data_IF_227318857211
#
_entry.id   IF_227318857211
#
_cell.length_a   1.000
_cell.length_b   1.000
_cell.length_c   1.000
_cell.angle_alpha   90.00
_cell.angle_beta   90.00
_cell.angle_gamma   90.00
#
_symmetry.space_group_name_H-M   'P 1'
#
loop_
_entity.id
_entity.type
_entity.pdbx_description
1 polymer ?
#
# COMPACT_ATOMS: atom_id res chain seq x y z
N UNK A 1 -29.96 10.22 -36.16
CA UNK A 1 -29.40 10.41 -35.01
C UNK A 1 -28.08 9.67 -34.39
N UNK A 2 -27.24 9.97 -35.05
CA UNK A 2 -25.66 9.93 -34.23
C UNK A 2 -25.19 10.33 -33.05
N UNK A 3 -24.99 10.12 -31.77
CA UNK A 3 -24.88 10.43 -30.68
C UNK A 3 -23.83 11.22 -30.54
N UNK A 4 -24.38 12.87 -30.49
CA UNK A 4 -23.24 13.64 -29.67
C UNK A 4 -23.01 13.64 -28.59
N UNK A 5 -23.11 12.77 -27.58
CA UNK A 5 -22.61 12.48 -26.14
C UNK A 5 -20.95 11.63 -26.08
N UNK A 6 -19.94 12.96 -26.35
CA UNK A 6 -18.48 12.59 -25.57
C UNK A 6 -17.63 12.84 -26.72
N UNK A 7 -17.56 14.24 -27.06
CA UNK A 7 -16.31 14.40 -26.80
C UNK A 7 -15.87 14.77 -25.50
N UNK A 8 -15.00 13.48 -25.21
CA UNK A 8 -14.36 13.26 -24.01
C UNK A 8 -13.31 14.20 -23.77
N UNK A 9 -14.06 15.68 -22.79
CA UNK A 9 -13.24 16.52 -22.55
C UNK A 9 -11.78 15.94 -21.65
N UNK A 10 -10.66 16.47 -22.40
CA UNK A 10 -9.53 15.55 -22.80
C UNK A 10 -8.54 16.14 -20.89
N UNK A 11 -7.88 15.37 -20.17
CA UNK A 11 -7.18 16.01 -19.31
C UNK A 11 -6.26 17.01 -19.80
N UNK A 12 -5.50 17.69 -18.83
CA UNK A 12 -4.73 17.75 -19.43
C UNK A 12 -3.26 17.47 -19.73
N UNK A 13 -2.31 17.92 -20.76
CA UNK A 13 -1.22 16.56 -21.14
C UNK A 13 -0.33 16.77 -20.09
N UNK A 14 0.05 15.55 -20.20
CA UNK A 14 1.13 15.23 -18.93
C UNK A 14 2.23 16.31 -18.36
N UNK A 15 2.75 16.64 -19.54
CA UNK A 15 3.99 17.99 -19.64
C UNK A 15 3.02 19.41 -18.74
N UNK A 16 1.80 19.74 -18.84
CA UNK A 16 1.38 20.77 -18.41
C UNK A 16 0.70 20.28 -16.59
N UNK A 17 0.45 19.08 -16.56
CA UNK A 17 0.02 18.81 -15.19
C UNK A 17 1.43 18.85 -14.43
N UNK A 18 2.32 17.75 -15.50
CA UNK A 18 3.69 18.10 -14.76
C UNK A 18 4.41 19.60 -14.17
N UNK A 19 4.02 20.48 -14.87
CA UNK A 19 4.63 21.53 -14.76
C UNK A 19 3.72 22.59 -13.93
N UNK A 20 2.32 22.37 -13.78
CA UNK A 20 1.88 22.88 -12.60
C UNK A 20 2.21 21.99 -11.27
N UNK A 21 2.19 21.03 -11.42
CA UNK A 21 2.50 20.30 -9.69
C UNK A 21 3.61 20.77 -9.21
N UNK A 22 5.03 20.89 -9.88
CA UNK A 22 5.98 21.51 -9.69
C UNK A 22 6.18 22.39 -8.93
N UNK A 23 5.67 23.51 -10.16
CA UNK A 23 5.43 24.60 -9.39
C UNK A 23 5.05 24.75 -8.29
N UNK A 24 3.35 24.47 -7.94
CA UNK A 24 2.95 24.02 -6.87
C UNK A 24 4.20 23.50 -5.24
N UNK A 25 4.85 22.76 -6.02
CA UNK A 25 5.56 22.00 -4.85
C UNK A 25 6.53 23.06 -4.48
N UNK A 26 7.03 23.51 -5.35
CA UNK A 26 8.13 24.96 -5.18
C UNK A 26 7.97 25.87 -4.75
N UNK A 27 6.57 26.38 -4.78
CA UNK A 27 5.91 27.81 -3.81
C UNK A 27 5.76 26.86 -2.28
N UNK A 28 5.45 25.46 -1.93
CA UNK A 28 4.69 25.15 -1.07
C UNK A 28 6.40 24.50 -0.27
N UNK A 29 7.36 24.69 -0.96
CA UNK A 29 8.91 23.59 -0.61
C UNK A 29 9.12 23.90 1.06
N UNK A 30 8.71 25.08 1.48
CA UNK A 30 9.46 25.24 2.76
C UNK A 30 8.47 24.84 3.54
N UNK A 31 7.31 24.75 3.85
CA UNK A 31 5.74 24.42 4.60
C UNK A 31 6.26 22.75 4.51
N UNK A 32 6.44 21.92 3.10
CA UNK A 32 6.46 20.67 2.89
C UNK A 32 7.64 20.60 3.62
N UNK A 33 8.52 20.90 3.47
CA UNK A 33 10.34 20.74 4.27
C UNK A 33 9.93 20.20 6.10
N UNK A 34 8.84 21.59 6.57
CA UNK A 34 9.28 21.46 7.47
C UNK A 34 8.06 20.23 8.51
N UNK A 35 6.67 20.01 7.58
CA UNK A 35 6.32 19.28 8.08
C UNK A 35 7.04 17.64 8.28
N UNK A 36 7.83 17.28 6.97
CA UNK A 36 8.72 16.31 6.40
C UNK A 36 9.97 16.38 7.41
N UNK A 37 10.29 17.71 8.45
CA UNK A 37 11.14 17.78 9.00
C UNK A 37 11.01 16.61 10.46
N UNK A 38 10.02 16.52 10.85
CA UNK A 38 9.12 15.70 12.12
C UNK A 38 10.04 14.21 12.14
N UNK A 39 9.04 13.55 11.00
CA UNK A 39 9.37 11.95 11.11
C UNK A 39 11.42 11.67 10.89
N UNK A 40 11.90 12.50 9.84
CA UNK A 40 13.16 12.69 9.48
C UNK A 40 14.15 12.71 10.58
N UNK A 41 13.32 13.80 11.78
CA UNK A 41 14.11 13.84 12.98
C UNK A 41 14.01 12.91 14.02
N UNK A 42 12.86 11.94 14.10
CA UNK A 42 12.57 10.95 14.99
C UNK A 42 13.85 9.24 14.66
N UNK A 43 13.36 9.33 12.45
CA UNK A 43 14.21 8.24 12.24
C UNK A 43 15.88 8.50 12.53
N UNK A 44 16.51 10.03 12.15
CA UNK A 44 17.80 10.32 12.62
C UNK A 44 18.12 9.56 14.28
N UNK A 45 17.38 10.45 15.20
CA UNK A 45 17.81 9.87 16.49
C UNK A 45 17.58 8.40 16.51
N UNK A 46 16.79 7.46 16.25
CA UNK A 46 16.35 5.85 16.21
C UNK A 46 18.04 5.48 15.63
N UNK A 47 18.13 5.98 14.61
CA UNK A 47 19.34 5.68 14.07
C UNK A 47 20.60 5.81 14.05
N UNK A 48 20.65 6.67 14.96
CA UNK A 48 22.25 7.25 16.21
C UNK A 48 21.75 6.51 16.83
N UNK A 49 20.81 6.10 17.92
CA UNK A 49 20.85 5.34 18.75
C UNK A 49 20.90 3.76 18.88
N UNK A 50 20.60 3.26 17.74
CA UNK A 50 21.04 1.97 17.10
C UNK A 50 22.20 1.95 16.59
N UNK A 51 23.16 2.89 16.89
CA UNK A 51 24.55 2.88 16.82
C UNK A 51 25.36 2.31 17.88
N UNK A 52 24.47 2.59 18.96
CA UNK A 52 25.09 2.01 20.53
C UNK A 52 24.60 0.75 20.95
N UNK A 53 25.13 -0.57 21.44
CA UNK A 53 24.52 -1.70 21.47
C UNK A 53 24.18 -1.41 23.63
N UNK A 54 23.00 -2.09 24.07
CA UNK A 54 22.19 -3.11 22.91
C UNK A 54 21.01 -2.08 22.09
N UNK A 55 21.60 -2.46 20.77
CA UNK A 55 20.47 -1.66 20.04
C UNK A 55 19.15 -1.73 19.44
N UNK A 56 18.60 -2.78 20.47
CA UNK A 56 16.82 -3.03 19.69
C UNK A 56 16.13 -2.35 21.09
N UNK A 57 16.93 -2.02 22.42
CA UNK A 57 16.74 -1.15 23.60
C UNK A 57 15.71 0.25 22.90
N UNK A 58 17.10 0.84 22.87
CA UNK A 58 16.65 2.49 22.71
C UNK A 58 16.56 3.05 21.34
N UNK A 59 16.55 2.21 20.24
CA UNK A 59 15.94 2.62 18.68
C UNK A 59 14.40 2.68 18.61
N UNK A 60 14.06 1.62 19.36
CA UNK A 60 12.58 1.12 19.23
C UNK A 60 11.57 1.87 19.35
N UNK A 61 11.52 3.10 20.69
CA UNK A 61 10.57 3.95 20.20
C UNK A 61 10.76 4.94 19.34
N UNK A 62 11.84 5.23 19.20
CA UNK A 62 12.37 6.11 18.44
C UNK A 62 11.79 6.13 16.50
N UNK A 63 12.01 4.66 16.24
CA UNK A 63 11.40 3.96 15.30
C UNK A 63 9.62 4.27 14.88
N UNK A 64 9.13 3.97 16.06
CA UNK A 64 7.67 4.19 16.50
C UNK A 64 7.01 5.52 16.33
N UNK A 65 8.03 6.22 16.54
CA UNK A 65 7.72 7.80 16.89
C UNK A 65 7.32 8.53 15.58
N UNK A 66 8.90 7.21 15.12
CA UNK A 66 9.39 7.98 13.25
C UNK A 66 7.90 7.54 12.09
N UNK A 67 7.45 6.25 12.48
CA UNK A 67 6.44 5.56 11.89
C UNK A 67 5.29 6.00 12.25
N UNK A 68 4.63 6.54 13.20
CA UNK A 68 3.67 7.54 13.64
C UNK A 68 3.46 9.12 13.16
N UNK A 69 4.70 9.58 13.57
CA UNK A 69 4.94 11.15 12.64
C UNK A 69 4.88 10.76 11.08
N UNK A 70 5.84 10.29 10.40
CA UNK A 70 5.20 9.60 8.82
C UNK A 70 4.06 9.52 8.92
N UNK A 71 2.85 9.08 9.16
CA UNK A 71 1.69 8.91 8.70
C UNK A 71 1.25 10.33 8.92
N UNK A 72 1.22 10.78 10.07
CA UNK A 72 0.83 12.71 10.28
C UNK A 72 1.71 13.15 9.07
N UNK A 73 2.26 13.19 8.97
CA UNK A 73 2.91 14.09 7.62
C UNK A 73 2.22 13.82 6.35
N UNK A 74 1.72 12.71 6.26
CA UNK A 74 1.23 12.26 4.74
C UNK A 74 0.26 12.92 5.05
N UNK A 75 -1.07 12.77 6.03
CA UNK A 75 -2.14 13.69 6.06
C UNK A 75 -1.80 14.99 6.01
N UNK A 76 -0.51 15.76 7.03
CA UNK A 76 -0.75 17.08 6.76
C UNK A 76 0.19 17.63 5.52
N UNK A 77 0.59 16.98 4.83
CA UNK A 77 0.57 17.34 3.01
C UNK A 77 -0.77 17.12 2.57
N UNK A 78 -1.36 16.03 2.66
CA UNK A 78 -2.98 16.40 2.02
C UNK A 78 -3.89 17.50 2.66
N UNK A 79 -3.87 17.97 3.78
CA UNK A 79 -4.31 18.93 4.22
C UNK A 79 -4.02 20.47 3.63
N UNK A 80 -2.35 20.28 3.63
CA UNK A 80 -1.56 21.60 2.77
C UNK A 80 -1.76 22.02 1.27
N UNK A 81 -2.25 20.53 0.68
CA UNK A 81 -2.47 20.75 -0.56
C UNK A 81 -3.92 21.32 -0.60
N UNK A 82 -4.69 21.12 -0.01
CA UNK A 82 -6.43 20.99 0.19
C UNK A 82 -6.55 22.30 0.45
N UNK A 83 -6.47 22.97 1.58
CA UNK A 83 -6.54 23.96 1.83
C UNK A 83 -6.25 25.56 1.46
N UNK A 84 -4.69 25.23 0.27
CA UNK A 84 -4.45 26.05 -0.05
C UNK A 84 -4.02 27.31 0.46
N UNK A 85 -3.80 27.85 1.68
CA UNK A 85 -2.99 28.87 2.79
C UNK A 85 -1.66 28.14 3.51
N UNK A 86 -0.94 29.38 3.10
CA UNK A 86 0.50 29.02 3.98
C UNK A 86 0.21 28.87 5.80
N UNK A 87 -0.68 28.04 6.47
CA UNK A 87 -0.98 27.58 7.08
C UNK A 87 0.37 27.15 7.66
N UNK A 88 0.81 27.52 9.18
CA UNK A 88 1.46 26.95 10.17
C UNK A 88 1.87 25.59 10.22
N UNK A 89 2.97 25.01 10.13
CA UNK A 89 3.05 23.56 10.48
C UNK A 89 2.63 23.27 11.48
N UNK A 90 2.40 23.49 12.57
CA UNK A 90 1.31 22.88 13.48
C UNK A 90 0.54 22.72 13.05
N UNK A 91 -0.80 23.57 12.33
CA UNK A 91 -1.72 23.61 12.05
C UNK A 91 -2.14 22.47 11.17
N UNK A 92 -1.27 22.34 10.52
CA UNK A 92 -1.55 21.18 9.39
C UNK A 92 -1.30 19.78 10.38
N UNK A 93 -0.36 19.50 11.60
CA UNK A 93 -0.50 18.83 11.99
C UNK A 93 -1.93 18.41 12.86
N UNK A 94 -2.39 19.12 13.92
CA UNK A 94 -3.36 19.42 14.24
C UNK A 94 -4.23 19.20 13.82
N UNK A 95 -5.34 19.63 12.67
CA UNK A 95 -6.12 18.98 11.72
C UNK A 95 -5.72 17.81 10.97
N UNK A 96 -4.81 17.30 11.13
CA UNK A 96 -4.31 15.75 10.43
C UNK A 96 -4.61 14.81 11.39
N UNK A 97 -4.42 15.22 12.55
CA UNK A 97 -4.47 14.48 14.34
C UNK A 97 -6.17 14.21 14.06
N UNK A 98 -6.92 15.01 14.06
CA UNK A 98 -7.88 14.85 14.31
C UNK A 98 -8.88 13.74 12.87
N UNK A 99 -8.00 13.87 12.04
CA UNK A 99 -8.49 12.88 10.91
C UNK A 99 -7.91 11.54 10.86
N UNK A 100 -6.78 11.21 11.23
CA UNK A 100 -5.96 10.14 12.03
C UNK A 100 -6.93 8.34 12.02
N UNK A 101 -7.89 8.44 12.38
CA UNK A 101 -8.66 7.23 12.98
C UNK A 101 -9.67 7.69 11.87
N UNK A 102 -10.07 8.42 10.78
CA UNK A 102 -10.88 8.34 9.64
C UNK A 102 -10.06 8.07 8.28
N UNK A 103 -8.52 8.53 8.25
CA UNK A 103 -8.04 7.98 7.22
C UNK A 103 -7.36 6.33 7.70
N UNK A 104 -6.94 6.06 9.00
CA UNK A 104 -6.66 4.72 8.89
C UNK A 104 -7.73 3.51 9.00
N UNK A 105 -8.88 4.22 8.77
CA UNK A 105 -10.10 3.40 8.91
C UNK A 105 -10.48 2.89 6.92
N UNK A 106 -10.64 4.40 6.47
CA UNK A 106 -10.33 4.18 5.07
C UNK A 106 -9.26 3.18 4.43
N UNK A 107 -7.94 3.71 5.13
CA UNK A 107 -7.14 2.50 4.46
C UNK A 107 -7.15 1.14 5.03
N UNK A 108 -7.60 0.89 5.80
CA UNK A 108 -8.22 -0.19 6.38
C UNK A 108 -9.07 -1.40 5.22
N UNK A 109 -10.35 -0.63 5.55
CA UNK A 109 -11.06 -0.91 4.00
C UNK A 109 -10.79 -1.13 3.03
N UNK A 110 -9.90 -0.14 2.57
CA UNK A 110 -9.59 -0.20 0.84
C UNK A 110 -8.55 -1.53 0.79
N UNK A 111 -7.40 -1.00 1.92
CA UNK A 111 -6.67 -2.20 2.06
C UNK A 111 -6.87 -4.08 1.70
N UNK A 112 -7.83 -4.23 2.76
CA UNK A 112 -8.60 -5.26 2.71
C UNK A 112 -9.55 -5.73 1.06
N UNK A 113 -10.28 -4.19 0.40
CA UNK A 113 -10.94 -4.88 -0.59
C UNK A 113 -9.92 -4.89 -1.74
N UNK A 114 -8.67 -4.55 -1.98
CA UNK A 114 -8.01 -4.60 -2.94
C UNK A 114 -7.06 -5.99 -2.82
N UNK A 115 -7.00 -6.15 -1.06
CA UNK A 115 -6.35 -7.72 -0.93
C UNK A 115 -7.29 -8.96 -1.40
N UNK A 116 -8.27 -8.71 -1.67
CA UNK A 116 -9.38 -9.33 -2.06
C UNK A 116 -9.82 -9.68 -3.26
N UNK A 117 -9.35 -8.48 -3.84
CA UNK A 117 -9.38 -7.97 -5.80
C UNK A 117 -7.79 -8.68 -5.89
N UNK A 118 -6.40 -8.62 -5.60
CA UNK A 118 -5.49 -10.04 -5.50
C UNK A 118 -5.72 -10.96 -5.42
N UNK A 119 -6.21 -11.78 -4.53
CA UNK A 119 -6.84 -13.01 -4.16
C UNK A 119 -7.52 -13.77 -5.39
N UNK A 120 -8.58 -12.89 -5.95
CA UNK A 120 -9.34 -13.05 -7.60
C UNK A 120 -8.26 -13.02 -8.22
N UNK A 121 -6.79 -12.73 -8.37
CA UNK A 121 -6.29 -12.21 -9.38
C UNK A 121 -5.16 -10.76 -9.21
N UNK A 122 -4.49 -10.80 -9.82
CA UNK A 122 -3.47 -9.36 -10.43
C UNK A 122 -4.47 -8.42 -11.13
N UNK A 123 -4.65 -8.70 -11.91
CA UNK A 123 -5.73 -7.59 -12.89
C UNK A 123 -6.96 -6.71 -11.82
N UNK A 124 -7.94 -7.77 -11.18
CA UNK A 124 -8.98 -7.47 -10.65
C UNK A 124 -7.88 -6.13 -9.46
N UNK A 125 -7.03 -7.04 -8.77
CA UNK A 125 -6.46 -6.51 -7.79
C UNK A 125 -5.70 -4.67 -8.46
N UNK A 126 -5.59 -4.58 -9.29
CA UNK A 126 -4.80 -3.49 -9.55
C UNK A 126 -6.31 -2.26 -10.74
N UNK A 127 -6.67 -3.12 -10.65
CA UNK A 127 -8.26 -2.22 -11.52
C UNK A 127 -8.66 -1.51 -10.19
N UNK A 128 -8.76 -2.34 -9.07
CA UNK A 128 -9.51 -1.61 -7.69
C UNK A 128 -8.52 -0.29 -6.97
N UNK A 129 -6.98 -1.03 -6.99
CA UNK A 129 -6.45 -0.01 -6.38
C UNK A 129 -6.42 1.30 -7.15
N UNK A 130 -6.34 1.52 -8.73
CA UNK A 130 -6.70 2.81 -9.06
C UNK A 130 -7.61 3.24 -8.90
N UNK A 131 -8.63 2.32 -8.80
CA UNK A 131 -10.65 2.98 -8.51
C UNK A 131 -9.91 3.66 -6.94
N UNK A 132 -8.97 3.47 -6.04
CA UNK A 132 -9.32 3.78 -4.55
C UNK A 132 -8.06 5.31 -4.85
N UNK A 133 -7.19 5.42 -5.96
CA UNK A 133 -6.13 6.65 -5.66
C UNK A 133 -6.96 7.87 -4.71
N UNK A 134 -7.92 8.53 -5.13
CA UNK A 134 -8.37 9.52 -4.94
C UNK A 134 -9.17 9.55 -3.80
N UNK A 135 -9.38 8.41 -2.92
CA UNK A 135 -10.41 8.01 -1.59
C UNK A 135 -9.50 8.91 -0.35
N UNK A 136 -8.61 8.89 -0.61
CA UNK A 136 -7.60 9.71 0.67
C UNK A 136 -7.48 11.63 0.31
N UNK A 137 -7.54 11.62 -0.84
CA UNK A 137 -8.07 13.35 -1.74
C UNK A 137 -9.17 13.09 -1.35
N UNK A 138 -10.70 12.57 -1.32
CA UNK A 138 -12.10 13.06 -1.12
C UNK A 138 -12.38 13.02 0.17
N UNK A 139 -11.79 12.43 1.01
CA UNK A 139 -11.77 11.98 2.46
C UNK A 139 -11.70 13.48 2.55
N UNK A 140 -10.06 14.15 2.96
CA UNK A 140 -10.03 15.56 3.42
C UNK A 140 -10.67 16.17 2.50
N UNK A 141 -11.06 16.22 1.06
CA UNK A 141 -12.41 17.69 0.57
C UNK A 141 -12.99 17.94 0.74
N UNK A 142 -13.80 16.61 1.02
CA UNK A 142 -15.24 16.57 0.62
C UNK A 142 -15.97 15.80 2.33
N UNK A 143 -15.31 16.25 3.58
CA UNK A 143 -15.45 15.51 4.50
C UNK A 143 -16.91 15.85 5.19
N UNK A 144 -17.32 17.06 4.53
CA UNK A 144 -18.77 17.64 5.06
C UNK A 144 -19.75 16.91 4.50
N UNK A 145 -20.03 15.91 3.43
CA UNK A 145 -20.69 15.55 2.57
C UNK A 145 -20.78 13.84 2.79
N UNK A 146 -20.45 13.51 4.15
CA UNK A 146 -20.95 12.18 4.27
C UNK A 146 -19.84 11.19 4.00
N UNK A 147 -18.62 11.57 3.39
CA UNK A 147 -17.42 11.10 2.51
C UNK A 147 -16.81 10.47 3.55
N UNK A 148 -17.03 9.29 4.61
CA UNK A 148 -16.54 9.06 5.53
C UNK A 148 -16.00 7.27 5.02
N UNK A 149 -15.11 6.22 5.67
CA UNK A 149 -15.04 4.92 5.14
C UNK A 149 -15.54 4.47 3.93
N UNK A 150 -16.53 3.88 3.30
CA UNK A 150 -16.86 2.79 2.12
C UNK A 150 -17.23 3.92 0.87
N UNK A 151 -18.10 5.50 1.43
CA UNK A 151 -18.52 6.25 0.74
C UNK A 151 -17.28 7.35 -0.04
N UNK A 152 -16.06 7.40 0.41
CA UNK A 152 -14.86 7.84 0.01
C UNK A 152 -14.61 6.75 -1.23
N UNK A 153 -14.75 5.70 -1.12
CA UNK A 153 -14.17 4.68 -2.10
C UNK A 153 -15.56 4.82 -3.16
N UNK A 154 -16.69 4.43 -2.99
CA UNK A 154 -17.80 4.58 -4.36
C UNK A 154 -17.33 6.13 -4.70
N UNK A 155 -17.30 7.08 -4.33
CA UNK A 155 -16.81 8.35 -5.06
C UNK A 155 -15.67 8.32 -5.70
N UNK A 156 -14.82 8.17 -5.47
CA UNK A 156 -13.52 7.47 -5.75
C UNK A 156 -13.33 6.76 -7.00
N UNK A 157 -14.26 5.31 -7.09
CA UNK A 157 -14.39 4.75 -7.88
C UNK A 157 -15.30 5.75 -9.33
N UNK A 158 -16.39 6.33 -8.87
CA UNK A 158 -17.38 7.04 -9.69
C UNK A 158 -16.03 8.27 -10.67
N UNK A 159 -15.08 9.30 -9.74
CA UNK A 159 -14.14 9.74 -10.69
C UNK A 159 -13.52 9.30 -11.32
N UNK A 160 -12.78 7.81 -11.11
CA UNK A 160 -12.34 7.08 -11.94
C UNK A 160 -12.56 6.70 -13.22
N UNK A 161 -13.92 6.59 -13.00
CA UNK A 161 -14.95 5.43 -14.26
C UNK A 161 -14.52 6.00 -15.28
N UNK A 162 -14.64 5.77 -16.19
CA UNK A 162 -14.36 5.88 -17.70
C UNK A 162 -13.70 6.78 -18.19
N UNK A 163 -12.29 7.34 -17.12
CA UNK A 163 -10.71 7.51 -17.72
C UNK A 163 -9.61 6.56 -16.81
N UNK A 164 -10.03 5.29 -16.36
CA UNK A 164 -9.05 4.13 -15.81
C UNK A 164 -7.56 4.20 -16.36
N UNK A 165 -7.60 4.20 -18.11
CA UNK A 165 -6.71 4.19 -18.86
C UNK A 165 -5.48 5.34 -18.68
N UNK A 166 -6.31 6.73 -18.92
CA UNK A 166 -5.61 7.67 -18.63
C UNK A 166 -4.95 8.13 -17.47
N UNK A 167 -5.71 7.74 -16.56
CA UNK A 167 -5.00 7.63 -14.66
C UNK A 167 -4.09 6.66 -14.79
N UNK A 168 -4.13 5.41 -14.98
CA UNK A 168 -2.94 4.53 -15.00
C UNK A 168 -1.73 4.74 -15.92
N UNK A 169 -2.20 5.41 -17.34
CA UNK A 169 -0.70 5.57 -17.90
C UNK A 169 -0.10 6.73 -17.32
N UNK A 170 -0.70 7.74 -16.36
CA UNK A 170 -0.35 8.91 -15.79
C UNK A 170 0.51 8.83 -14.94
N UNK A 171 -0.36 7.64 -13.83
CA UNK A 171 0.26 7.67 -13.05
C UNK A 171 1.73 6.31 -12.90
N UNK A 172 1.58 5.24 -13.91
CA UNK A 172 2.94 4.78 -14.81
C UNK A 172 4.08 5.71 -15.20
N UNK A 173 3.62 6.78 -15.75
CA UNK A 173 4.49 7.57 -16.31
C UNK A 173 5.22 8.52 -15.38
N UNK A 174 4.65 8.97 -14.29
CA UNK A 174 4.96 9.61 -13.50
C UNK A 174 6.13 8.67 -11.69
N UNK A 175 5.76 7.45 -11.78
CA UNK A 175 6.03 6.36 -10.95
C UNK A 175 7.60 6.12 -11.06
N UNK A 176 7.52 5.81 -12.77
CA UNK A 176 8.65 4.56 -13.39
C UNK A 176 9.54 5.67 -13.10
N UNK A 177 9.59 7.16 -14.29
CA UNK A 177 10.74 7.81 -13.83
C UNK A 177 11.17 8.47 -12.55
N UNK A 178 9.98 8.78 -11.32
CA UNK A 178 10.84 8.79 -10.15
C UNK A 178 10.87 7.66 -9.34
N UNK A 179 11.12 6.32 -9.36
CA UNK A 179 11.60 5.18 -9.12
C UNK A 179 13.09 4.80 -9.38
N UNK A 180 13.30 5.03 -11.10
CA UNK A 180 14.45 5.57 -11.67
C UNK A 180 15.80 6.43 -11.49
N UNK A 181 15.22 7.42 -11.07
CA UNK A 181 15.67 9.05 -10.29
C UNK A 181 16.03 8.36 -8.99
N UNK A 182 15.56 7.98 -8.67
CA UNK A 182 15.79 7.77 -6.97
C UNK A 182 16.08 6.41 -6.69
N UNK A 183 16.78 5.23 -7.43
CA UNK A 183 17.67 4.53 -8.18
C UNK A 183 19.05 5.17 -8.63
N UNK A 184 18.95 6.14 -9.22
CA UNK A 184 20.60 6.88 -10.21
C UNK A 184 20.67 7.29 -8.83
N UNK A 185 20.37 8.09 -7.79
CA UNK A 185 20.68 8.87 -7.10
C UNK A 185 21.16 8.36 -5.87
N UNK A 186 20.45 7.07 -5.80
CA UNK A 186 21.35 5.97 -4.82
C UNK A 186 22.51 5.15 -5.28
N UNK A 187 22.70 5.19 -6.59
CA UNK A 187 23.81 4.92 -7.25
C UNK A 187 25.25 5.60 -7.42
N UNK A 188 24.69 6.45 -7.65
CA UNK A 188 25.74 7.81 -7.83
C UNK A 188 26.12 8.07 -6.00
N UNK A 189 25.49 8.21 -4.71
CA UNK A 189 25.53 8.27 -3.58
C UNK A 189 26.39 7.05 -2.97
N UNK A 190 26.08 5.86 -3.24
CA UNK A 190 27.05 4.97 -3.20
C UNK A 190 28.65 4.72 -3.66
N UNK A 191 28.47 5.13 -4.65
CA UNK A 191 29.70 5.50 -5.73
C UNK A 191 30.54 6.26 -4.88
N UNK A 192 30.10 7.41 -4.63
CA UNK A 192 30.77 8.61 -4.05
C UNK A 192 31.43 8.38 -2.78
N UNK A 193 30.66 7.86 -2.01
CA UNK A 193 31.39 6.94 -0.46
C UNK A 193 32.14 5.80 -0.51
N UNK A 194 32.50 5.09 -1.97
CA UNK A 194 33.20 3.86 -1.86
C UNK A 194 32.67 2.70 -2.24
N UNK A 195 31.21 2.81 -1.64
CA UNK A 195 30.41 1.20 -1.56
C UNK A 195 30.37 0.97 -2.98
N UNK A 196 29.94 0.06 -3.16
CA UNK A 196 29.49 -0.82 -4.61
C UNK A 196 28.03 -0.35 -4.95
N UNK A 197 27.77 0.21 -6.09
CA UNK A 197 26.58 1.06 -6.06
C UNK A 197 25.09 0.13 -5.90
N UNK A 198 25.37 -0.99 -6.04
CA UNK A 198 24.40 -2.35 -5.90
C UNK A 198 24.36 -2.66 -4.87
N UNK A 199 25.66 -2.74 -3.72
CA UNK A 199 25.30 -3.10 -2.44
C UNK A 199 24.63 -1.94 -1.39
N UNK A 200 24.88 -0.43 -1.75
CA UNK A 200 24.30 0.48 -1.32
C UNK A 200 23.13 0.83 -1.52
N UNK A 201 22.45 0.55 -2.99
CA UNK A 201 21.07 0.38 -3.21
C UNK A 201 20.49 -0.81 -2.60
N UNK A 202 21.05 -2.11 -2.12
CA UNK A 202 20.34 -3.18 -2.09
C UNK A 202 20.44 -3.11 -0.48
N UNK A 203 21.66 -2.69 0.47
CA UNK A 203 21.82 -2.89 1.93
C UNK A 203 21.00 -2.03 2.68
N UNK A 204 19.30 -2.49 2.95
CA UNK A 204 18.86 -2.25 3.83
C UNK A 204 19.60 -2.73 5.69
N UNK A 205 20.52 -3.00 5.24
CA UNK A 205 21.51 -3.12 6.71
C UNK A 205 22.19 -2.04 7.03
N UNK A 206 22.34 -0.90 5.75
CA UNK A 206 23.26 0.39 6.58
C UNK A 206 22.14 1.47 6.85
N UNK A 207 21.99 1.60 7.92
CA UNK A 207 20.96 2.87 8.81
C UNK A 207 21.32 4.17 7.70
N UNK A 208 22.18 4.34 7.72
CA UNK A 208 22.31 5.76 6.84
C UNK A 208 22.08 5.82 5.04
N UNK A 209 22.36 4.88 4.75
CA UNK A 209 22.25 4.60 3.46
C UNK A 209 20.42 4.86 3.19
N UNK A 210 19.54 3.88 4.10
CA UNK A 210 18.49 4.12 4.42
C UNK A 210 17.98 5.15 5.06
N UNK A 211 18.25 6.27 5.93
CA UNK A 211 17.81 7.37 6.23
C UNK A 211 18.40 8.67 4.82
N UNK A 212 19.18 8.36 4.14
CA UNK A 212 19.21 9.20 3.19
C UNK A 212 18.26 8.95 2.15
N UNK A 213 17.86 7.67 1.87
CA UNK A 213 16.84 6.67 1.35
C UNK A 213 15.15 7.51 1.74
N UNK A 214 14.94 7.41 3.12
CA UNK A 214 14.10 8.50 3.48
C UNK A 214 13.86 9.68 3.37
N UNK A 215 15.03 10.73 3.72
CA UNK A 215 15.25 11.89 3.07
C UNK A 215 14.72 12.04 1.43
N UNK A 216 14.99 11.34 0.45
CA UNK A 216 14.76 11.73 -0.78
C UNK A 216 13.59 11.04 -1.05
N UNK A 217 12.66 10.12 -0.60
CA UNK A 217 11.47 9.88 -0.52
C UNK A 217 10.22 10.84 0.13
N UNK A 218 10.69 11.00 0.84
CA UNK A 218 9.84 11.97 1.83
C UNK A 218 9.70 13.13 1.38
N UNK A 219 11.21 14.15 1.50
CA UNK A 219 10.78 15.38 1.07
C UNK A 219 11.16 15.56 -0.32
N UNK A 220 11.42 14.63 -1.19
CA UNK A 220 10.67 14.77 -3.16
C UNK A 220 9.92 13.81 -3.50
N UNK A 221 10.06 12.71 -3.43
CA UNK A 221 9.28 11.68 -4.18
C UNK A 221 7.50 11.69 -3.77
N UNK A 222 7.33 12.01 -2.95
CA UNK A 222 5.92 11.36 -1.65
C UNK A 222 5.01 12.57 -1.68
N UNK A 223 5.51 14.14 -1.60
CA UNK A 223 4.54 15.30 -1.56
C UNK A 223 4.33 15.47 -3.33
N UNK A 224 5.87 15.56 -3.94
CA UNK A 224 5.42 15.36 -5.64
C UNK A 224 4.40 14.52 -6.16
N UNK A 225 4.16 13.55 -5.58
CA UNK A 225 3.17 12.34 -6.00
C UNK A 225 1.77 12.58 -5.49
N UNK A 226 1.53 13.08 -4.34
CA UNK A 226 0.10 13.83 -3.55
C UNK A 226 0.06 15.15 -4.66
N UNK A 227 0.72 15.92 -4.67
CA UNK A 227 0.47 16.64 -5.43
C UNK A 227 0.28 16.72 -6.74
N UNK A 228 0.99 15.57 -7.38
CA UNK A 228 0.38 15.27 -8.66
C UNK A 228 -1.04 14.51 -9.00
N UNK A 229 -1.51 13.60 -8.28
CA UNK A 229 -2.52 12.96 -7.35
C UNK A 229 -3.79 14.02 -7.30
N UNK A 230 -3.75 14.96 -6.67
CA UNK A 230 -4.21 16.13 -6.42
C UNK A 230 -4.80 16.76 -7.53
N UNK A 231 -3.58 17.29 -8.48
CA UNK A 231 -3.75 17.79 -9.61
C UNK A 231 -4.81 17.05 -10.50
N UNK A 232 -4.27 15.94 -10.54
CA UNK A 232 -5.28 14.77 -11.54
C UNK A 232 -6.45 14.81 -11.00
N UNK A 233 -7.21 14.65 -9.22
CA UNK A 233 -7.96 14.65 -9.03
C UNK A 233 -9.11 15.65 -9.40
N UNK A 234 -7.90 17.18 -9.62
CA UNK A 234 -8.77 18.54 -9.52
C UNK A 234 -9.50 18.62 -11.08
N UNK A 235 -8.44 18.14 -11.94
CA UNK A 235 -8.94 17.51 -13.62
C UNK A 235 -10.26 17.16 -13.80
N UNK A 236 -10.00 15.80 -13.08
CA UNK A 236 -11.71 15.15 -13.23
C UNK A 236 -12.40 15.49 -12.51
N UNK A 237 -12.48 15.98 -11.60
CA UNK A 237 -13.74 17.04 -10.15
C UNK A 237 -14.26 17.96 -11.19
N UNK A 238 -13.37 19.04 -12.38
CA UNK A 238 -14.04 19.59 -13.24
C UNK A 238 -14.34 19.34 -13.94
N UNK A 239 -13.82 17.57 -14.85
CA UNK A 239 -14.39 17.14 -16.16
C UNK A 239 -15.98 17.00 -15.83
N UNK A 240 -16.20 16.34 -14.30
CA UNK A 240 -16.93 15.47 -13.82
C UNK A 240 -18.12 16.74 -12.93
N UNK A 241 -17.91 18.45 -13.37
CA UNK A 241 -18.65 19.13 -12.73
C UNK A 241 -20.09 18.52 -12.19
N UNK A 242 -20.81 18.56 -13.81
CA UNK A 242 -21.89 18.32 -14.27
C UNK A 242 -22.96 16.45 -13.72
N UNK A 243 -21.66 16.02 -13.59
CA UNK A 243 -22.17 14.55 -13.35
C UNK A 243 -22.79 14.28 -12.02
N UNK A 244 -24.07 13.85 -11.95
CA UNK A 244 -24.80 13.46 -11.03
C UNK A 244 -24.75 12.04 -10.15
N UNK A 245 -24.10 11.68 -11.03
CA UNK A 245 -23.44 10.02 -11.25
C UNK A 245 -22.25 10.15 -9.98
N UNK A 246 -21.27 11.29 -10.25
CA UNK A 246 -20.34 11.17 -9.24
C UNK A 246 -20.59 11.60 -7.73
N UNK A 247 -21.93 11.79 -7.36
CA UNK A 247 -22.49 12.40 -6.13
C UNK A 247 -23.66 11.18 -5.39
N UNK A 248 -23.85 10.13 -6.29
CA UNK A 248 -24.68 9.27 -5.99
C UNK A 248 -23.43 7.76 -5.83
N UNK A 249 -24.36 7.57 -4.17
CA UNK A 249 -23.55 6.41 -3.58
C UNK A 249 -24.62 5.33 -3.92
N UNK A 250 -24.27 4.38 -4.68
CA UNK A 250 -24.74 3.35 -5.11
C UNK A 250 -24.52 1.94 -3.88
N UNK A 251 -25.85 1.53 -3.58
CA UNK A 251 -25.48 0.65 -2.43
C UNK A 251 -25.66 -0.71 -3.10
N UNK A 252 -25.72 -1.02 -4.29
CA UNK A 252 -25.40 -2.30 -5.07
C UNK A 252 -23.52 -2.27 -5.22
N UNK A 253 -22.67 -0.85 -5.55
CA UNK A 253 -21.43 -0.93 -5.40
C UNK A 253 -20.55 -1.07 -3.63
N UNK A 254 -21.57 -0.30 -2.64
CA UNK A 254 -21.08 -0.38 -1.80
C UNK A 254 -20.75 -1.88 -1.35
N UNK A 255 -21.92 -2.90 -1.39
CA UNK A 255 -22.62 -4.24 -1.14
C UNK A 255 -21.40 -5.24 -1.61
N UNK A 256 -21.10 -4.94 -2.97
CA UNK A 256 -19.78 -5.42 -3.73
C UNK A 256 -18.33 -5.72 -3.61
N UNK A 257 -17.86 -4.16 -3.15
CA UNK A 257 -16.90 -3.54 -1.95
C UNK A 257 -16.73 -4.48 -0.27
N UNK A 258 -17.87 -4.55 0.18
CA UNK A 258 -17.61 -5.21 1.47
C UNK A 258 -17.47 -6.95 1.13
N UNK A 259 -18.66 -7.64 0.12
CA UNK A 259 -18.18 -8.63 -0.48
C UNK A 259 -16.45 -9.25 -0.57
N UNK A 260 -16.09 -8.41 -0.88
CA UNK A 260 -14.84 -8.37 -1.95
C UNK A 260 -13.85 -8.13 -0.25
N UNK A 261 -14.21 -7.20 0.74
CA UNK A 261 -13.22 -7.05 1.62
C UNK A 261 -13.50 -8.34 2.80
N UNK A 262 -14.76 -8.29 2.94
CA UNK A 262 -15.27 -10.32 3.41
C UNK A 262 -14.07 -11.17 3.35
N UNK A 263 -14.80 -11.19 2.10
CA UNK A 263 -13.60 -12.30 0.54
C UNK A 263 -11.93 -11.87 1.05
N UNK A 264 -11.41 -11.10 1.17
CA UNK A 264 -9.97 -10.42 1.32
C UNK A 264 -9.62 -11.05 2.98
N UNK A 265 -10.31 -10.81 3.38
CA UNK A 265 -10.21 -11.02 5.00
C UNK A 265 -9.74 -12.70 6.01
N UNK A 266 -11.08 -13.55 4.88
CA UNK A 266 -11.49 -14.92 5.29
C UNK A 266 -10.94 -15.92 4.35
N UNK A 267 -10.42 -15.65 3.02
CA UNK A 267 -10.00 -16.68 2.29
C UNK A 267 -8.95 -16.92 2.39
N UNK A 268 -7.36 -16.48 3.10
CA UNK A 268 -6.58 -16.68 3.44
C UNK A 268 -6.56 -17.33 4.81
N UNK A 269 -7.29 -17.68 5.57
CA UNK A 269 -7.41 -18.03 6.75
C UNK A 269 -7.82 -19.49 5.89
N UNK A 270 -8.65 -20.07 4.96
CA UNK A 270 -9.06 -20.53 4.67
C UNK A 270 -8.15 -21.44 3.52
N UNK A 271 -7.23 -20.81 2.68
CA UNK A 271 -5.83 -21.25 2.16
C UNK A 271 -4.84 -21.97 3.34
N UNK A 272 -4.88 -21.37 4.35
CA UNK A 272 -3.76 -21.71 5.61
C UNK A 272 -4.80 -22.81 5.83
N UNK A 273 -5.64 -23.24 5.99
CA UNK A 273 -6.13 -24.42 6.59
C UNK A 273 -6.21 -25.52 5.38
N UNK A 274 -6.33 -25.55 4.50
CA UNK A 274 -6.20 -26.37 3.02
C UNK A 274 -4.75 -26.65 2.88
N UNK A 275 -4.15 -26.02 2.85
CA UNK A 275 -2.22 -26.35 3.52
C UNK A 275 -2.31 -27.37 4.23
N UNK A 276 -2.58 -26.54 5.69
CA UNK A 276 -2.31 -27.08 6.80
C UNK A 276 -2.80 -28.89 6.80
N UNK A 277 -4.22 -28.62 5.77
CA UNK A 277 -4.56 -30.46 5.69
C UNK A 277 -3.73 -31.34 4.83
N UNK A 278 -3.73 -30.47 3.36
CA UNK A 278 -2.45 -31.52 2.84
C UNK A 278 -1.19 -31.33 3.35
N UNK A 279 -0.73 -30.97 4.12
CA UNK A 279 0.75 -30.92 4.64
C UNK A 279 0.64 -31.93 5.40
N UNK A 280 -0.66 -32.19 6.40
CA UNK A 280 -0.81 -33.26 7.16
C UNK A 280 -1.34 -34.77 6.27
N UNK A 281 -1.95 -34.64 5.07
CA UNK A 281 -2.36 -35.90 4.46
C UNK A 281 -0.70 -36.38 4.02
N UNK A 282 0.31 -34.92 4.00
CA UNK A 282 1.22 -36.18 3.13
C UNK A 282 2.03 -36.65 4.11
N UNK A 283 2.10 -35.91 5.28
CA UNK A 283 2.65 -36.67 6.04
C UNK A 283 2.35 -38.27 7.12
N UNK A 284 0.98 -37.64 6.73
CA UNK A 284 0.18 -39.38 7.09
C UNK A 284 0.74 -40.49 5.96
N UNK A 285 0.48 -39.74 5.24
CA UNK A 285 0.69 -40.95 3.95
C UNK A 285 2.28 -41.33 3.58
N UNK A 286 3.29 -40.08 4.09
CA UNK A 286 4.57 -40.75 4.39
C UNK A 286 4.95 -41.64 5.60
N UNK A 287 4.19 -41.48 6.22
CA UNK A 287 4.23 -42.18 7.92
C UNK A 287 3.42 -43.67 6.92
N UNK A 288 2.65 -43.97 6.60
CA UNK A 288 1.95 -45.06 6.14
C UNK A 288 2.12 -45.50 4.87
N UNK A 289 3.49 -45.31 4.46
CA UNK A 289 4.41 -45.88 3.32
C UNK A 289 4.81 -47.24 3.73
N UNK A 290 4.73 -48.25 2.99
CA UNK A 290 5.17 -49.34 3.52
C UNK A 290 7.03 -49.29 4.04
N UNK A 291 7.19 -48.85 3.27
CA UNK A 291 9.12 -48.49 3.73
C UNK A 291 9.28 -48.29 5.12
N UNK A 292 7.93 -47.55 5.37
CA UNK A 292 8.33 -47.00 7.28
C UNK A 292 7.27 -48.09 8.35
N UNK A 293 6.39 -48.66 7.61
CA UNK A 293 5.77 -49.36 8.45
C UNK A 293 6.41 -50.96 8.43
N UNK A 294 7.18 -51.27 7.59
CA UNK A 294 7.83 -51.60 8.07
C UNK A 294 9.28 -51.77 8.83
N UNK A 295 9.80 -50.96 9.00
CA UNK A 295 10.81 -50.69 9.26
C UNK A 295 11.13 -50.17 10.80
N UNK A 296 9.67 -49.90 11.63
CA UNK A 296 8.82 -49.44 12.75
C UNK A 296 8.65 -50.94 13.66
N UNK A 297 9.11 -50.63 14.51
CA UNK A 297 8.29 -51.71 15.88
C UNK A 297 7.00 -51.35 15.70
N UNK A 298 6.32 -50.80 15.10
CA UNK A 298 4.45 -50.52 14.95
C UNK A 298 4.41 -51.54 14.41
N UNK A 299 4.83 -52.54 13.74
CA UNK A 299 4.23 -53.42 13.19
C UNK A 299 4.39 -54.74 14.29
N UNK A 300 5.39 -55.01 15.45
CA UNK A 300 5.58 -55.79 16.32
C UNK A 300 4.27 -55.53 17.13
N UNK A 301 4.53 -54.11 17.66
CA UNK A 301 3.01 -53.91 18.51
C UNK A 301 1.77 -53.96 17.97
N UNK A 302 1.56 -54.17 16.78
CA UNK A 302 -0.01 -53.61 16.71
C UNK A 302 -0.06 -55.72 16.51
N UNK A 303 0.88 -56.33 15.85
CA UNK A 303 0.83 -57.97 15.72
C UNK A 303 0.73 -58.43 17.45
N UNK A 304 1.72 -57.74 18.33
CA UNK A 304 1.24 -58.04 19.50
C UNK A 304 -0.02 -57.56 20.20
N UNK A 305 -0.67 -57.13 19.88
CA UNK A 305 -1.96 -56.37 20.20
C UNK A 305 -3.35 -57.54 19.17
N UNK A 306 -3.35 -58.08 18.85
CA UNK A 306 -3.80 -58.61 17.92
C UNK A 306 -4.55 -57.91 16.50
N UNK A 307 -3.87 -56.75 16.67
CA UNK A 307 -4.85 -56.32 15.30
C UNK A 307 -4.38 -56.35 13.88
N UNK A 308 -3.22 -57.44 13.51
CA UNK A 308 -2.94 -57.59 12.70
C UNK A 308 -2.40 -58.88 12.79
N UNK A 309 -3.13 -59.92 11.64
CA UNK A 309 -2.78 -60.90 11.51
C UNK A 309 -1.87 -61.31 10.22
N UNK A 310 -0.53 -62.13 10.80
CA UNK A 310 0.06 -62.28 9.45
C UNK A 310 -0.45 -63.63 8.44
N UNK A 311 -0.66 -62.86 7.48
CA UNK A 311 -1.24 -63.65 6.05
C UNK A 311 0.44 -65.21 6.07
N UNK A 312 0.50 -65.57 6.05
CA UNK A 312 1.40 -66.87 5.61
C UNK A 312 1.32 -66.64 4.74
N UNK A 313 0.51 -66.89 3.03
CA UNK A 313 0.23 -67.50 1.93
C UNK A 313 2.24 -66.55 1.22
N UNK A 314 3.00 -64.99 1.61
CA UNK A 314 3.72 -64.53 1.35
C UNK A 314 4.82 -65.10 1.51
N UNK A 315 5.44 -66.17 2.14
CA UNK A 315 6.44 -67.08 2.07
C UNK A 315 6.84 -68.14 1.57
N UNK A 316 5.81 -68.32 0.73
CA UNK A 316 5.54 -70.16 -0.52
C UNK A 316 6.10 -69.63 -1.75
N UNK A 317 6.34 -68.35 -1.75
CA UNK A 317 7.00 -67.94 -3.45
C UNK A 317 8.58 -67.46 -3.30
#
# INVERSE_FOLDING_TARGET
MINEKSKRVKMLPISRSFKNTFTYYQRRFKLIAGIVALPLSFYFVATVLSSFEPTLFWGAPFNLLGFVSAILSVLAIYQAMIDGSEHEIMSCYRHSWQKIGSFVWLALISSLIVFGGLLLGIIPGVILSIWFIFSAIILFAEEGRGSRGLNALVRSRNYVRGYWWPILGRIMFFSIPMAFLSFIVMGILGWLLGANPTDFSRNVGNEWANLFRLVLIYLFLLPMQIAYFYSLFLQLKKIKAEDETVNRISKKTKNWFVGLGIFGLVMPFILMLMVSMLALGGILGFLLSDDIINTLPLRVWLYNNGWWQYDSSYLLN
#
